data_IF_264574146321
#
_entry.id   IF_264574146321
#
_cell.length_a   1.000
_cell.length_b   1.000
_cell.length_c   1.000
_cell.angle_alpha   90.00
_cell.angle_beta   90.00
_cell.angle_gamma   90.00
#
_symmetry.space_group_name_H-M   'P 1'
#
loop_
_entity.id
_entity.type
_entity.pdbx_description
1 polymer ?
#
# COMPACT_ATOMS: atom_id res chain seq x y z
N UNK A 1 -11.84 -6.50 -23.61
CA UNK A 1 -12.24 -4.94 -23.90
C UNK A 1 -12.13 -4.15 -23.15
N UNK A 2 -10.64 -3.57 -22.76
CA UNK A 2 -10.07 -2.67 -21.82
C UNK A 2 -10.32 -1.13 -22.00
N UNK A 3 -11.31 -1.04 -20.74
CA UNK A 3 -11.33 0.57 -21.11
C UNK A 3 -9.99 1.00 -20.38
N UNK A 4 -9.44 1.65 -21.42
CA UNK A 4 -8.35 3.08 -20.81
C UNK A 4 -8.91 3.89 -19.90
N UNK A 5 -9.25 4.39 -19.18
CA UNK A 5 -10.27 5.29 -18.13
C UNK A 5 -9.06 6.32 -17.90
N UNK A 6 -8.98 7.76 -18.39
CA UNK A 6 -7.93 8.94 -18.34
C UNK A 6 -8.55 9.08 -17.21
N UNK A 7 -8.20 9.48 -15.96
CA UNK A 7 -8.55 9.57 -14.76
C UNK A 7 -8.05 11.62 -14.64
N UNK A 8 -8.72 12.00 -13.89
CA UNK A 8 -8.84 13.92 -14.19
C UNK A 8 -7.12 14.11 -13.31
N UNK A 9 -6.60 15.42 -14.39
CA UNK A 9 -5.74 15.83 -13.86
C UNK A 9 -5.86 16.71 -12.80
N UNK A 10 -4.79 15.71 -12.08
CA UNK A 10 -4.09 16.34 -10.59
C UNK A 10 -4.40 15.79 -9.27
N UNK A 11 -3.08 14.92 -9.45
CA UNK A 11 -2.53 14.88 -8.31
C UNK A 11 -2.79 13.37 -7.43
N UNK A 12 -3.90 12.44 -7.85
CA UNK A 12 -4.16 11.35 -6.77
C UNK A 12 -3.50 9.84 -7.49
N UNK A 13 -2.68 9.61 -7.27
CA UNK A 13 -2.39 8.33 -8.03
C UNK A 13 -3.47 7.37 -7.59
N UNK A 14 -4.64 6.88 -8.00
CA UNK A 14 -5.61 6.10 -7.56
C UNK A 14 -4.61 4.62 -8.45
N UNK A 15 -4.40 4.12 -7.53
CA UNK A 15 -3.83 2.52 -7.69
C UNK A 15 -5.31 1.48 -7.51
N UNK A 16 -6.22 1.44 -8.40
CA UNK A 16 -7.47 0.92 -7.89
C UNK A 16 -7.31 -0.51 -8.70
N UNK A 17 -7.33 -1.62 -7.40
CA UNK A 17 -6.93 -2.90 -7.56
C UNK A 17 -8.67 -3.67 -7.31
N UNK A 18 -8.76 -4.64 -8.63
CA UNK A 18 -10.37 -4.98 -8.22
C UNK A 18 -9.85 -6.20 -7.30
N UNK A 19 -10.87 -6.30 -6.05
CA UNK A 19 -10.46 -7.39 -4.76
C UNK A 19 -9.65 -7.81 -4.76
N UNK A 20 -8.25 -8.15 -4.45
CA UNK A 20 -7.34 -8.99 -4.68
C UNK A 20 -7.79 -9.97 -3.46
N UNK A 21 -7.45 -11.15 -2.99
CA UNK A 21 -7.21 -11.75 -2.30
C UNK A 21 -5.90 -12.15 -2.18
N UNK A 22 -5.12 -11.43 -1.39
CA UNK A 22 -3.78 -11.46 -1.26
C UNK A 22 -3.67 -12.94 0.03
N UNK A 23 -3.01 -13.17 -0.22
CA UNK A 23 -2.47 -14.87 0.15
C UNK A 23 -1.07 -15.38 0.68
N UNK A 24 -1.10 -15.21 1.91
CA UNK A 24 0.54 -15.56 1.97
C UNK A 24 0.56 -17.29 1.63
N UNK A 25 1.48 -17.51 0.87
CA UNK A 25 2.00 -18.86 0.69
C UNK A 25 3.24 -19.27 2.16
N UNK A 26 2.26 -20.34 2.36
CA UNK A 26 2.82 -21.26 3.65
C UNK A 26 4.35 -20.64 4.24
N UNK A 27 4.45 -21.01 6.14
CA UNK A 27 4.74 -20.97 6.57
C UNK A 27 6.28 -19.89 6.97
N UNK A 28 6.23 -18.74 6.63
CA UNK A 28 7.17 -17.50 6.80
C UNK A 28 5.90 -16.42 7.01
N UNK A 29 5.51 -16.51 7.97
CA UNK A 29 5.21 -15.26 8.74
C UNK A 29 5.95 -13.90 9.31
N UNK A 30 7.27 -13.98 8.64
CA UNK A 30 8.67 -13.43 9.36
C UNK A 30 8.77 -12.22 7.86
N UNK A 31 8.05 -13.07 6.30
CA UNK A 31 8.37 -12.01 5.44
C UNK A 31 7.13 -11.64 5.10
N UNK A 32 7.08 -10.31 5.10
CA UNK A 32 5.57 -9.86 4.88
C UNK A 32 5.71 -9.63 2.99
N UNK A 33 4.45 -9.33 2.94
CA UNK A 33 4.12 -9.66 0.79
C UNK A 33 4.17 -7.90 0.44
N UNK A 34 5.78 -8.07 -0.27
CA UNK A 34 6.01 -6.94 -0.99
C UNK A 34 5.42 -6.75 -2.47
N UNK A 35 4.41 -5.72 -2.33
CA UNK A 35 3.69 -4.98 -3.08
C UNK A 35 4.27 -3.47 -3.96
N UNK A 36 5.03 -4.05 -5.05
CA UNK A 36 5.57 -2.73 -5.80
C UNK A 36 4.55 -1.89 -6.71
N UNK A 37 4.94 -0.59 -6.08
CA UNK A 37 3.86 0.56 -7.33
C UNK A 37 4.93 1.25 -8.03
N UNK A 38 4.78 1.47 -9.40
CA UNK A 38 5.48 2.53 -10.06
C UNK A 38 4.40 3.61 -10.33
N UNK A 39 5.11 4.96 -9.87
CA UNK A 39 4.39 6.04 -10.05
C UNK A 39 4.34 6.57 -11.70
N UNK A 40 3.75 7.14 -12.28
CA UNK A 40 3.87 7.59 -13.89
C UNK A 40 5.11 8.96 -14.00
N UNK A 41 5.11 9.23 -12.45
CA UNK A 41 5.92 10.64 -12.42
C UNK A 41 6.69 10.60 -11.10
N UNK A 42 7.65 11.08 -11.06
CA UNK A 42 8.56 11.06 -9.46
C UNK A 42 7.11 12.47 -8.94
N UNK A 43 6.63 11.82 -7.78
CA UNK A 43 5.81 12.82 -7.29
C UNK A 43 6.06 13.06 -5.52
N UNK A 44 6.03 13.89 -4.89
CA UNK A 44 5.78 13.68 -3.36
C UNK A 44 4.65 13.04 -3.13
N UNK A 45 4.97 12.37 -1.66
CA UNK A 45 3.70 11.47 -1.17
C UNK A 45 3.70 11.88 0.35
N UNK A 46 2.65 12.25 0.44
CA UNK A 46 1.93 12.59 1.96
C UNK A 46 1.67 11.54 2.70
N UNK A 47 0.57 10.94 2.17
CA UNK A 47 -0.15 10.10 3.01
C UNK A 47 -0.35 8.88 2.05
N UNK A 48 -0.79 7.63 2.58
CA UNK A 48 -0.80 6.74 1.59
C UNK A 48 -2.39 5.75 2.22
N UNK A 49 -3.65 6.16 1.75
CA UNK A 49 -5.17 5.26 2.06
C UNK A 49 -5.02 4.02 1.39
N UNK A 50 -5.39 3.21 2.45
CA UNK A 50 -5.47 1.39 2.21
C UNK A 50 -6.97 1.00 2.60
N UNK A 51 -7.67 0.32 1.79
CA UNK A 51 -9.33 0.19 2.09
C UNK A 51 -8.69 -1.68 2.06
N UNK A 52 -9.04 -2.40 3.24
CA UNK A 52 -8.97 -3.54 3.97
C UNK A 52 -10.29 -3.97 4.41
N UNK A 53 -10.52 -5.56 4.74
CA UNK A 53 -11.61 -6.04 5.31
C UNK A 53 -10.73 -7.10 6.83
N UNK A 54 -9.34 -6.89 6.63
CA UNK A 54 -8.29 -7.66 7.87
C UNK A 54 -7.50 -7.12 8.18
N UNK A 55 -7.03 -6.87 9.58
CA UNK A 55 -6.21 -6.47 10.01
C UNK A 55 -4.60 -6.77 9.09
N UNK A 56 -3.86 -5.93 9.03
CA UNK A 56 -2.65 -6.42 8.81
C UNK A 56 -1.88 -6.17 9.81
N UNK A 57 -0.59 -6.94 10.86
CA UNK A 57 0.20 -6.20 12.17
C UNK A 57 0.86 -5.60 11.85
N UNK A 58 1.59 -5.59 10.59
CA UNK A 58 2.52 -4.16 10.29
C UNK A 58 2.88 -3.54 8.72
N UNK A 59 3.12 -2.56 8.69
CA UNK A 59 3.63 -2.18 7.31
C UNK A 59 4.22 -1.02 7.14
N UNK A 60 5.46 -1.82 6.11
CA UNK A 60 6.73 -1.23 5.87
C UNK A 60 6.25 -0.13 4.20
N UNK A 61 6.63 0.71 4.15
CA UNK A 61 6.51 1.53 3.08
C UNK A 61 8.11 1.55 2.44
N UNK A 62 8.40 1.30 1.26
CA UNK A 62 9.70 2.28 1.43
C UNK A 62 9.52 2.79 0.00
N UNK A 63 11.10 3.47 -0.06
CA UNK A 63 10.72 4.79 -1.74
C UNK A 63 11.63 4.43 -2.16
N UNK A 64 11.57 4.89 -3.58
CA UNK A 64 12.85 4.62 -4.80
C UNK A 64 12.28 5.55 -5.62
N UNK A 65 13.15 5.74 -6.31
CA UNK A 65 13.41 7.00 -7.63
C UNK A 65 14.02 6.18 -8.52
N UNK A 66 14.57 5.49 -8.77
CA UNK A 66 14.92 4.23 -9.96
C UNK A 66 14.32 2.94 -9.70
N UNK A 67 13.93 2.35 -8.59
CA UNK A 67 13.23 0.92 -8.96
C UNK A 67 14.60 0.29 -8.00
N UNK A 68 15.64 0.41 -8.16
CA UNK A 68 16.62 -0.26 -7.94
C UNK A 68 16.84 0.07 -6.32
N UNK A 69 17.15 0.79 -5.80
CA UNK A 69 17.80 1.27 -4.19
C UNK A 69 16.62 1.87 -3.60
N UNK A 70 16.26 1.75 -2.73
CA UNK A 70 15.26 2.09 -1.95
C UNK A 70 16.19 3.23 -0.75
N UNK A 71 15.56 3.48 -0.54
CA UNK A 71 15.85 4.66 0.59
C UNK A 71 15.96 4.04 2.08
N UNK A 72 17.33 4.05 2.74
CA UNK A 72 17.29 3.88 3.90
C UNK A 72 16.34 3.59 5.13
N UNK A 73 15.97 5.34 5.20
CA UNK A 73 14.52 5.10 6.30
C UNK A 73 13.00 5.07 5.66
N UNK A 74 12.81 3.86 5.78
CA UNK A 74 11.11 2.80 5.04
C UNK A 74 10.17 3.31 6.27
N UNK A 75 9.15 3.88 6.20
CA UNK A 75 7.81 4.15 6.88
C UNK A 75 7.35 2.81 7.29
N UNK A 76 7.32 2.66 8.75
CA UNK A 76 7.05 1.62 9.53
C UNK A 76 5.32 2.18 10.18
N UNK A 77 4.38 1.49 9.49
CA UNK A 77 3.36 1.52 10.27
C UNK A 77 2.85 0.08 11.15
N UNK A 78 2.13 0.53 12.23
CA UNK A 78 1.50 -0.32 13.08
C UNK A 78 0.31 0.14 13.54
N UNK A 79 -0.97 -0.66 12.39
CA UNK A 79 -2.56 -0.13 12.93
C UNK A 79 -2.97 -0.33 14.27
N UNK A 80 -3.14 0.16 14.82
CA UNK A 80 -3.87 0.02 16.40
C UNK A 80 -5.26 0.26 15.75
N UNK A 81 -6.10 -0.61 16.04
CA UNK A 81 -7.51 -1.45 15.66
C UNK A 81 -8.17 -1.74 16.94
N UNK A 82 -9.14 -0.82 17.64
CA UNK A 82 -9.66 -1.61 18.69
C UNK A 82 -10.70 -3.08 18.98
N UNK A 83 -10.98 -2.93 17.53
CA UNK A 83 -12.28 -3.65 17.39
C UNK A 83 -12.25 -3.81 15.78
N UNK A 84 -12.15 -5.63 15.69
CA UNK A 84 -12.45 -6.29 14.23
C UNK A 84 -14.22 -6.15 13.31
N UNK A 85 -13.65 -5.14 12.49
CA UNK A 85 -14.92 -4.33 11.86
C UNK A 85 -15.30 -5.61 11.02
N UNK A 86 -16.26 -5.72 11.11
CA UNK A 86 -17.48 -6.95 9.80
C UNK A 86 -16.96 -5.92 8.52
N UNK A 87 -16.92 -4.75 8.14
CA UNK A 87 -17.09 -3.98 6.97
C UNK A 87 -15.52 -3.87 6.84
N UNK A 88 -15.11 -3.50 5.30
CA UNK A 88 -13.85 -3.11 5.06
C UNK A 88 -13.43 -1.68 5.53
N UNK A 89 -12.36 -1.10 5.96
CA UNK A 89 -11.95 -0.35 6.97
C UNK A 89 -10.71 0.24 6.11
N UNK A 90 -10.85 1.71 6.42
CA UNK A 90 -9.82 2.44 5.64
C UNK A 90 -8.72 2.70 6.85
N UNK A 91 -7.37 2.35 6.46
CA UNK A 91 -6.05 2.92 6.94
C UNK A 91 -5.23 4.23 6.34
N UNK A 92 -5.03 5.22 6.81
CA UNK A 92 -3.99 6.19 6.45
C UNK A 92 -2.96 6.26 7.04
N UNK A 93 -1.63 5.82 6.31
CA UNK A 93 -0.31 5.85 6.49
C UNK A 93 0.28 7.08 6.18
N UNK A 94 0.67 8.02 7.32
CA UNK A 94 1.57 9.11 6.55
C UNK A 94 2.87 9.09 6.09
N UNK A 95 3.50 9.35 5.07
CA UNK A 95 4.31 8.88 4.18
C UNK A 95 5.87 10.38 4.12
N UNK A 96 4.87 11.08 5.13
CA UNK A 96 6.29 12.85 5.45
C UNK A 96 6.86 13.17 4.54
N UNK A 97 6.09 13.47 3.32
CA UNK A 97 6.16 14.36 1.80
C UNK A 97 7.26 13.56 1.34
N UNK A 98 7.46 12.53 1.03
CA UNK A 98 8.77 11.75 0.40
C UNK A 98 8.64 11.69 -0.58
N UNK A 99 9.54 12.31 -1.87
CA UNK A 99 9.72 11.93 -2.99
C UNK A 99 9.92 10.50 -3.78
N UNK A 100 9.60 10.06 -4.55
CA UNK A 100 9.27 8.74 -5.03
C UNK A 100 8.35 8.68 -6.43
N UNK A 101 9.43 7.54 -7.10
CA UNK A 101 8.20 7.34 -8.63
C UNK A 101 8.23 5.74 -8.03
N UNK A 102 9.24 4.96 -7.28
CA UNK A 102 8.73 3.73 -6.89
C UNK A 102 8.20 3.44 -5.67
N UNK A 103 7.61 2.86 -5.27
CA UNK A 103 7.00 2.49 -3.33
C UNK A 103 6.73 1.46 -3.65
N UNK A 104 7.50 0.69 -2.33
CA UNK A 104 7.09 -0.74 -2.14
C UNK A 104 6.52 -0.88 -0.48
N UNK A 105 5.30 -1.34 -0.43
CA UNK A 105 4.90 -1.52 0.66
C UNK A 105 5.36 -3.03 0.96
N UNK A 106 5.80 -3.43 2.43
CA UNK A 106 5.26 -5.08 2.78
C UNK A 106 4.13 -4.89 3.71
N UNK A 107 3.42 -5.65 3.36
CA UNK A 107 2.53 -6.24 4.42
C UNK A 107 2.88 -7.10 5.18
N UNK A 108 2.81 -6.94 6.75
CA UNK A 108 2.82 -8.27 7.86
C UNK A 108 1.68 -8.96 7.93
N UNK A 109 1.29 -10.33 7.83
CA UNK A 109 -0.22 -10.21 8.14
C UNK A 109 -0.24 -10.75 9.18
N UNK A 110 -1.28 -10.86 10.27
CA UNK A 110 -1.68 -12.06 11.45
C UNK A 110 -2.63 -13.26 10.84
N UNK A 111 -3.07 -12.73 9.65
CA UNK A 111 -4.22 -13.73 8.94
C UNK A 111 -3.45 -14.39 7.97
N UNK A 112 -4.24 -15.91 7.64
CA UNK A 112 -3.70 -16.68 6.47
C UNK A 112 -3.90 -16.10 5.52
N UNK A 113 -4.85 -14.94 5.04
CA UNK A 113 -4.85 -13.88 3.83
C UNK A 113 -5.65 -12.93 4.45
N UNK A 114 -5.55 -11.42 3.57
CA UNK A 114 -6.55 -9.96 3.64
C UNK A 114 -6.85 -10.07 2.41
N UNK A 115 -7.86 -9.19 2.49
CA UNK A 115 -8.28 -8.80 1.18
C UNK A 115 -7.86 -7.29 0.86
N UNK A 116 -7.35 -7.22 0.18
CA UNK A 116 -6.53 -5.89 -0.24
C UNK A 116 -7.86 -4.81 -1.37
N UNK A 117 -8.73 -3.80 -0.73
CA UNK A 117 -9.63 -3.64 -2.36
C UNK A 117 -9.27 -2.33 -3.40
N UNK A 118 -8.33 -0.92 -2.21
CA UNK A 118 -7.76 -0.33 -2.83
C UNK A 118 -6.65 0.25 -2.15
N UNK A 119 -5.80 1.08 -3.16
CA UNK A 119 -4.41 1.37 -2.40
C UNK A 119 -4.37 3.04 -3.38
N UNK A 120 -4.45 3.88 -2.28
CA UNK A 120 -4.56 5.47 -2.80
C UNK A 120 -3.39 6.63 -2.50
N UNK A 121 -3.06 7.18 -3.37
CA UNK A 121 -1.58 8.05 -2.74
C UNK A 121 -2.11 9.25 -2.92
N UNK A 122 -1.67 9.41 -1.93
CA UNK A 122 -1.88 11.24 -1.69
C UNK A 122 -0.71 12.02 -2.03
N UNK A 123 -0.38 12.81 -2.90
CA UNK A 123 0.28 14.06 -3.53
C UNK A 123 0.80 15.14 -3.21
#
# INVERSE_FOLDING_TARGET
MQRTGRGPRGQCTHAFFRLQQVTSRKSKVKEGLPLVYQLGRLAPCRSMLLKFSHVFSAAVVSFSLDGVRYQANPVKFVPVIDKPKETAFNVTIPLHDRLAKFIRIQLYFTARWILLSEVTFES
#
